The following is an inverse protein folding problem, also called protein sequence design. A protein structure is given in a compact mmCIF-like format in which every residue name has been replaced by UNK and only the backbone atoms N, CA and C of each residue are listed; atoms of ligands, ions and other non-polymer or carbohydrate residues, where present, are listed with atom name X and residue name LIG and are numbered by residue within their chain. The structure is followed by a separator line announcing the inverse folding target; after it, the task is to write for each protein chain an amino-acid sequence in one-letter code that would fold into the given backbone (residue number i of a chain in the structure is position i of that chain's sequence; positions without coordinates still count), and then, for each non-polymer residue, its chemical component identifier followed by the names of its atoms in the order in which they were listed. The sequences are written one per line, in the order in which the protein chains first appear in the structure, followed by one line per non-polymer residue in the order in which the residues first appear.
data_IF_573405663257
#
_entry.id   IF_573405663257
#
_cell.length_a   1.000
_cell.length_b   1.000
_cell.length_c   1.000
_cell.angle_alpha   90.00
_cell.angle_beta   90.00
_cell.angle_gamma   90.00
#
_symmetry.space_group_name_H-M   'P 1'
#
loop_
_entity.id
_entity.type
_entity.pdbx_description
1 polymer ?
#
# COMPACT_ATOMS: atom_id res chain seq x y z
N UNK A 1 -1.81 20.57 -13.62
CA UNK A 1 -1.89 18.93 -12.82
C UNK A 1 -0.49 18.79 -12.08
N UNK A 2 -1.01 18.68 -10.38
CA UNK A 2 -0.52 17.86 -9.51
C UNK A 2 -0.20 16.51 -10.02
N UNK A 3 1.29 16.19 -9.52
CA UNK A 3 1.62 15.06 -9.80
C UNK A 3 2.71 14.78 -8.85
N UNK A 4 2.54 13.11 -8.05
CA UNK A 4 3.47 12.30 -7.20
C UNK A 4 4.63 12.17 -7.60
N UNK A 5 5.52 12.12 -6.96
CA UNK A 5 7.48 12.03 -7.71
C UNK A 5 7.47 10.54 -6.12
N UNK A 6 7.85 9.58 -6.96
CA UNK A 6 8.69 8.70 -5.97
C UNK A 6 10.05 8.67 -6.22
N UNK A 7 10.51 8.71 -4.74
CA UNK A 7 11.97 8.91 -4.76
C UNK A 7 12.96 7.61 -3.82
N UNK A 8 13.41 6.83 -4.61
CA UNK A 8 13.84 5.81 -3.45
C UNK A 8 15.96 6.10 -3.23
N UNK A 9 16.23 5.98 -2.44
CA UNK A 9 17.32 6.34 -2.33
C UNK A 9 18.14 5.57 -1.12
N UNK A 10 19.25 4.37 -1.97
CA UNK A 10 19.76 3.39 -1.01
C UNK A 10 21.42 3.95 -0.92
N UNK A 11 22.17 3.82 0.27
CA UNK A 11 23.64 4.39 0.39
C UNK A 11 23.75 3.48 1.49
N UNK A 12 25.34 3.15 0.99
CA UNK A 12 26.06 2.08 1.77
C UNK A 12 27.15 2.79 1.92
N UNK A 13 28.05 2.75 3.06
CA UNK A 13 29.68 2.44 2.99
C UNK A 13 30.44 1.51 2.83
N UNK A 14 29.67 0.42 3.96
CA UNK A 14 30.51 -0.71 4.52
C UNK A 14 29.84 -2.07 4.32
N UNK A 15 28.95 -2.29 3.11
CA UNK A 15 28.34 -3.30 2.71
C UNK A 15 29.24 -4.28 1.78
N UNK A 16 30.01 -3.51 1.05
CA UNK A 16 31.01 -3.96 0.05
C UNK A 16 32.56 -3.14 0.29
N UNK A 17 33.12 -3.61 -0.55
CA UNK A 17 35.17 -3.03 -0.41
C UNK A 17 34.65 -1.49 -0.95
N UNK A 18 33.39 -0.83 -1.82
CA UNK A 18 33.34 0.26 -2.37
C UNK A 18 31.85 0.84 -1.90
N UNK A 19 31.72 2.09 -1.41
CA UNK A 19 30.54 3.01 -0.89
C UNK A 19 29.38 2.57 -2.23
N UNK A 20 28.19 2.12 -1.82
CA UNK A 20 26.82 1.67 -2.53
C UNK A 20 26.55 3.12 -2.50
N UNK A 21 25.66 3.90 -4.18
CA UNK A 21 24.61 4.62 -3.92
C UNK A 21 23.94 4.42 -4.97
N UNK A 22 22.62 4.30 -4.30
CA UNK A 22 21.47 3.94 -6.02
C UNK A 22 20.46 5.09 -5.53
N UNK A 23 20.22 5.79 -6.57
CA UNK A 23 18.95 6.59 -6.45
C UNK A 23 18.07 6.16 -7.85
N UNK A 24 16.58 6.14 -7.42
CA UNK A 24 15.94 6.31 -8.61
C UNK A 24 15.18 6.94 -8.49
N UNK A 25 14.03 7.87 -8.95
CA UNK A 25 12.63 8.45 -9.42
C UNK A 25 12.18 8.35 -10.64
N UNK A 26 11.07 8.20 -10.13
CA UNK A 26 9.77 7.69 -11.06
C UNK A 26 8.34 9.26 -10.56
N UNK A 27 7.47 9.11 -11.46
CA UNK A 27 6.56 9.79 -11.35
C UNK A 27 5.43 9.09 -11.28
N UNK A 28 4.21 8.85 -10.32
CA UNK A 28 3.22 7.82 -10.13
C UNK A 28 2.05 8.40 -11.20
N UNK A 29 1.78 7.92 -11.77
CA UNK A 29 0.47 7.78 -12.47
C UNK A 29 -0.56 6.73 -13.00
N UNK A 30 -1.62 6.96 -12.68
CA UNK A 30 -2.63 5.97 -12.56
C UNK A 30 -2.48 4.83 -13.71
N UNK A 31 -2.93 3.93 -13.42
CA UNK A 31 -3.38 2.62 -14.43
C UNK A 31 -3.02 2.49 -15.78
N UNK A 32 -2.28 2.20 -16.54
CA UNK A 32 -2.64 1.83 -18.41
C UNK A 32 -2.61 3.63 -18.64
N UNK A 33 -1.88 4.61 -17.56
CA UNK A 33 -1.89 5.76 -18.12
C UNK A 33 -0.56 6.17 -17.82
N UNK A 34 0.15 7.29 -19.17
CA UNK A 34 1.60 8.14 -18.60
C UNK A 34 1.24 9.71 -18.51
N UNK A 35 -0.03 10.06 -18.41
CA UNK A 35 -0.72 11.57 -18.64
C UNK A 35 -1.51 12.01 -17.48
N UNK A 36 -2.07 11.00 -16.67
CA UNK A 36 -2.79 11.64 -15.28
C UNK A 36 -2.10 11.06 -14.09
N UNK A 37 -1.23 11.74 -13.70
CA UNK A 37 -0.84 11.51 -12.50
C UNK A 37 -1.39 11.74 -11.22
N UNK A 38 -1.15 10.83 -10.20
CA UNK A 38 -1.57 10.72 -8.75
C UNK A 38 -1.30 12.19 -8.03
N UNK A 39 -2.89 12.53 -7.75
CA UNK A 39 -2.81 13.97 -7.38
C UNK A 39 -3.04 14.11 -5.78
N UNK A 40 -3.87 13.05 -5.24
CA UNK A 40 -4.05 12.90 -3.97
C UNK A 40 -3.35 12.15 -3.06
N UNK A 41 -3.32 11.75 -1.48
CA UNK A 41 -3.37 11.35 -1.02
C UNK A 41 -3.62 11.25 0.89
N UNK A 42 -4.18 9.85 1.13
CA UNK A 42 -4.84 9.90 2.33
C UNK A 42 -3.92 9.25 3.12
N UNK A 43 -3.66 9.76 4.25
CA UNK A 43 -2.46 9.34 4.90
C UNK A 43 -3.17 9.40 6.93
N UNK A 44 -3.16 7.75 7.23
CA UNK A 44 -3.54 7.42 8.39
C UNK A 44 -2.88 6.46 9.58
N UNK A 45 -3.32 6.67 10.26
CA UNK A 45 -2.61 5.69 11.53
C UNK A 45 -3.32 4.85 12.02
N UNK A 46 -3.02 3.34 12.37
CA UNK A 46 -3.69 2.58 12.93
C UNK A 46 -3.30 1.93 13.52
N UNK A 47 -4.19 1.47 15.13
CA UNK A 47 -3.83 0.38 15.94
C UNK A 47 -3.92 -0.85 15.74
N UNK A 48 -3.37 -2.31 15.05
CA UNK A 48 -3.44 -3.42 14.74
C UNK A 48 -3.58 -3.85 16.21
N UNK A 49 -4.53 -4.84 16.34
CA UNK A 49 -4.68 -5.54 17.79
C UNK A 49 -3.67 -6.81 17.02
N UNK A 50 -3.54 -7.68 18.61
CA UNK A 50 -2.81 -8.99 18.07
C UNK A 50 -4.15 -10.00 17.69
N UNK A 51 -3.41 -10.72 17.02
CA UNK A 51 -4.40 -12.12 16.77
C UNK A 51 -5.49 -11.83 15.65
N UNK A 52 -5.39 -10.87 15.09
CA UNK A 52 -6.75 -10.76 13.97
C UNK A 52 -6.38 -9.71 13.03
N UNK A 53 -7.11 -10.11 12.09
CA UNK A 53 -6.86 -9.58 11.18
C UNK A 53 -7.31 -8.23 10.84
N UNK A 54 -6.82 -7.12 10.25
CA UNK A 54 -7.14 -5.63 10.29
C UNK A 54 -7.41 -5.30 9.05
N UNK A 55 -8.20 -4.89 8.50
CA UNK A 55 -9.21 -4.05 7.26
C UNK A 55 -7.87 -2.80 7.10
N UNK A 56 -6.76 -2.90 6.58
CA UNK A 56 -6.16 -1.50 6.23
C UNK A 56 -7.08 -0.89 5.20
N UNK A 57 -7.15 -1.02 4.38
CA UNK A 57 -7.60 -0.98 2.79
C UNK A 57 -8.94 -1.82 2.69
N UNK A 58 -9.99 -1.59 3.11
CA UNK A 58 -10.98 -2.46 2.82
C UNK A 58 -11.20 -2.26 1.13
N UNK A 59 -12.02 -3.51 0.52
CA UNK A 59 -12.28 -3.73 -0.59
C UNK A 59 -13.39 -2.50 -1.17
N UNK A 60 -14.34 -2.32 -0.58
CA UNK A 60 -15.54 -1.31 -0.58
C UNK A 60 -15.13 -0.09 -0.59
N UNK A 61 -13.74 0.19 -0.48
CA UNK A 61 -13.68 1.77 -0.42
C UNK A 61 -13.41 2.81 -1.67
N UNK A 62 -14.47 2.26 -2.30
CA UNK A 62 -14.51 3.41 -3.38
C UNK A 62 -13.74 3.34 -4.60
N UNK A 63 -12.38 3.40 -4.41
CA UNK A 63 -11.01 3.17 -5.09
C UNK A 63 -11.11 2.81 -6.48
N UNK A 64 -12.39 1.76 -6.67
CA UNK A 64 -12.66 1.50 -8.17
C UNK A 64 -11.57 1.96 -9.08
N UNK A 65 -10.89 1.45 -10.11
CA UNK A 65 -10.20 1.61 -11.63
C UNK A 65 -9.34 2.83 -11.39
N UNK A 66 -8.66 3.00 -10.07
CA UNK A 66 -7.70 3.63 -10.17
C UNK A 66 -6.27 3.19 -9.59
N UNK A 67 -5.18 3.48 -10.34
CA UNK A 67 -3.98 2.62 -9.58
C UNK A 67 -3.39 3.55 -8.73
N UNK A 68 -3.08 2.85 -7.54
CA UNK A 68 -3.20 3.47 -6.23
C UNK A 68 -1.62 2.66 -6.06
N UNK A 69 -1.20 3.60 -5.23
CA UNK A 69 0.22 3.29 -4.12
C UNK A 69 -0.11 3.09 -2.97
N UNK A 70 0.54 2.12 -2.28
CA UNK A 70 0.13 2.53 -0.87
C UNK A 70 1.73 2.78 0.19
N UNK A 71 2.01 3.11 0.77
CA UNK A 71 3.21 3.27 1.73
C UNK A 71 2.56 3.24 2.97
N UNK A 72 3.35 2.15 3.41
CA UNK A 72 2.94 1.10 4.68
C UNK A 72 4.08 1.22 5.55
N UNK A 73 3.99 1.72 6.97
CA UNK A 73 5.29 1.44 8.12
C UNK A 73 4.74 1.24 9.10
N UNK A 74 5.85 0.09 9.76
CA UNK A 74 5.79 -0.64 10.76
C UNK A 74 6.21 0.43 12.19
N UNK A 75 5.57 1.46 13.15
CA UNK A 75 6.15 2.58 13.77
C UNK A 75 6.49 2.06 15.12
N UNK A 76 5.91 0.52 15.53
CA UNK A 76 6.55 0.30 16.87
C UNK A 76 8.25 -0.15 17.12
N UNK A 77 8.65 0.64 18.25
CA UNK A 77 10.02 0.11 18.05
C UNK A 77 10.43 -0.50 19.35
N UNK A 78 9.58 -2.05 19.52
CA UNK A 78 10.48 -3.32 20.06
C UNK A 78 10.41 -3.89 18.76
N UNK A 79 11.86 -4.06 18.33
CA UNK A 79 11.95 -4.73 17.53
C UNK A 79 11.58 -6.10 17.25
N UNK A 80 11.19 -7.07 17.95
CA UNK A 80 10.65 -8.00 18.32
C UNK A 80 8.91 -7.88 17.31
N UNK A 81 8.45 -6.60 17.58
CA UNK A 81 7.00 -6.45 17.13
C UNK A 81 7.21 -6.81 15.76
N UNK A 82 6.22 -7.17 15.31
CA UNK A 82 6.13 -7.36 13.52
C UNK A 82 4.36 -7.62 13.34
N UNK A 83 4.33 -7.03 11.91
CA UNK A 83 2.85 -7.50 11.32
C UNK A 83 2.89 -8.37 10.31
N UNK A 84 2.53 -8.98 9.71
CA UNK A 84 2.04 -10.15 8.17
C UNK A 84 0.90 -8.71 7.50
N UNK A 85 1.73 -8.44 6.60
CA UNK A 85 0.92 -7.54 5.43
C UNK A 85 0.14 -8.93 4.13
N UNK A 86 -0.59 -8.89 3.61
CA UNK A 86 -1.80 -9.52 2.52
C UNK A 86 -2.35 -8.68 1.95
N UNK A 87 -2.59 -9.15 0.72
CA UNK A 87 -3.11 -8.45 -0.43
C UNK A 87 -4.45 -9.78 -0.31
N UNK A 88 -5.57 -8.94 0.03
CA UNK A 88 -6.41 -10.79 -0.16
C UNK A 88 -6.00 -11.24 0.82
N UNK A 89 -5.96 -12.88 0.33
CA UNK A 89 -6.06 -14.30 1.27
C UNK A 89 -4.54 -14.64 1.37
N UNK A 90 -3.62 -13.49 0.23
CA UNK A 90 -1.95 -13.59 -0.13
C UNK A 90 -1.02 -12.92 0.73
N UNK A 91 -0.29 -13.70 1.79
CA UNK A 91 0.38 -13.06 2.75
C UNK A 91 1.86 -12.48 1.52
N UNK A 92 2.17 -10.94 1.51
CA UNK A 92 3.31 -10.69 0.94
C UNK A 92 4.27 -10.01 1.73
N UNK A 93 4.19 -10.38 2.89
CA UNK A 93 5.17 -10.43 3.79
C UNK A 93 5.17 -9.67 5.30
N UNK A 94 5.45 -9.66 5.89
CA UNK A 94 6.27 -9.22 7.17
C UNK A 94 6.98 -7.98 7.16
N UNK A 95 6.27 -6.51 8.29
CA UNK A 95 7.30 -5.66 8.78
C UNK A 95 7.37 -5.59 10.31
N UNK A 96 8.74 -5.51 10.45
CA UNK A 96 9.23 -5.39 11.68
C UNK A 96 9.05 -4.08 11.74
N UNK A 97 9.44 -3.71 13.14
CA UNK A 97 9.60 -2.28 13.97
C UNK A 97 10.63 -1.53 13.12
N UNK A 98 9.89 -0.76 12.08
CA UNK A 98 10.81 0.30 11.39
C UNK A 98 11.08 0.09 9.70
N UNK A 99 10.53 -1.11 9.72
CA UNK A 99 10.38 -1.55 8.45
C UNK A 99 8.86 -0.88 7.31
N UNK A 100 9.42 -0.36 6.10
CA UNK A 100 8.36 0.09 5.48
C UNK A 100 8.14 -0.49 4.53
N UNK A 101 7.43 -0.37 2.98
CA UNK A 101 6.55 -0.64 1.98
C UNK A 101 6.41 0.30 1.59
N UNK A 102 6.52 0.33 -0.04
CA UNK A 102 5.86 1.41 -0.89
C UNK A 102 5.40 0.30 -2.08
N UNK A 103 4.14 0.08 -2.54
CA UNK A 103 3.30 -1.39 -3.14
C UNK A 103 2.18 -0.15 -4.47
N UNK A 104 2.71 -0.94 -5.45
CA UNK A 104 1.52 -0.60 -6.27
C UNK A 104 0.78 -1.61 -6.07
N UNK A 105 -0.66 -1.14 -5.78
CA UNK A 105 -1.86 -1.49 -5.64
C UNK A 105 -2.91 -0.81 -6.57
N UNK A 106 -3.98 -1.69 -7.17
CA UNK A 106 -5.05 -1.79 -7.69
C UNK A 106 -6.03 -2.62 -7.04
N UNK A 107 -7.26 -2.04 -7.04
CA UNK A 107 -8.63 -2.83 -6.79
C UNK A 107 -9.34 -2.66 -8.05
N UNK A 108 -8.94 -2.11 -9.03
CA UNK A 108 -9.30 -2.49 -10.43
C UNK A 108 -8.95 -3.85 -11.06
N UNK A 109 -9.07 -5.39 -10.36
CA UNK A 109 -8.30 -6.81 -11.01
C UNK A 109 -9.87 -6.95 -11.91
N UNK A 110 -10.06 -6.09 -13.43
CA UNK A 110 -10.39 -6.65 -14.19
C UNK A 110 -10.57 -8.05 -14.79
N UNK A 111 -11.61 -8.78 -14.64
CA UNK A 111 -11.18 -10.26 -14.37
C UNK A 111 -12.20 -10.36 -15.82
N UNK A 112 -11.54 -10.23 -17.09
CA UNK A 112 -11.88 -10.70 -18.35
C UNK A 112 -11.71 -11.86 -18.74
N UNK A 113 -10.35 -12.32 -18.26
CA UNK A 113 -9.51 -13.72 -19.11
C UNK A 113 -9.92 -15.13 -18.14
N UNK A 114 -11.31 -14.69 -17.17
CA UNK A 114 -11.32 -16.46 -16.92
C UNK A 114 -12.75 -16.48 -16.64
N UNK A 115 -13.61 -17.63 -16.83
CA UNK A 115 -14.84 -18.23 -16.95
C UNK A 115 -14.64 -19.12 -15.75
N UNK A 116 -13.22 -19.29 -14.85
CA UNK A 116 -12.89 -19.55 -13.40
C UNK A 116 -12.19 -19.28 -12.29
N UNK A 117 -11.87 -17.82 -12.64
CA UNK A 117 -11.86 -16.90 -11.52
C UNK A 117 -12.29 -17.48 -10.11
N UNK A 118 -11.37 -17.17 -9.12
CA UNK A 118 -12.14 -17.57 -7.92
C UNK A 118 -12.89 -16.68 -7.22
N UNK A 119 -14.01 -17.46 -6.60
CA UNK A 119 -15.11 -16.05 -6.68
C UNK A 119 -14.36 -15.12 -4.84
N UNK A 120 -14.22 -14.15 -5.63
CA UNK A 120 -13.94 -12.96 -4.70
C UNK A 120 -12.55 -12.75 -5.34
N UNK A 121 -12.72 -11.77 -6.22
CA UNK A 121 -10.94 -10.87 -5.96
C UNK A 121 -11.21 -9.72 -5.08
N UNK A 122 -11.36 -10.73 -3.77
CA UNK A 122 -10.45 -10.08 -2.60
C UNK A 122 -9.09 -9.10 -3.05
N UNK A 123 -9.28 -7.66 -2.64
CA UNK A 123 -8.10 -6.50 -3.42
C UNK A 123 -7.69 -6.20 -1.82
N UNK A 124 -8.56 -6.29 -0.36
CA UNK A 124 -8.09 -5.85 0.22
C UNK A 124 -6.89 -5.89 0.61
N UNK A 125 -6.16 -4.72 1.34
CA UNK A 125 -4.85 -4.57 2.52
C UNK A 125 -5.24 -5.20 3.95
N UNK A 126 -4.54 -6.38 4.05
CA UNK A 126 -5.07 -7.13 5.62
C UNK A 126 -3.55 -6.78 5.78
N UNK A 127 -3.80 -6.88 7.47
CA UNK A 127 -2.80 -6.46 8.35
C UNK A 127 -3.08 -7.17 9.73
N UNK A 128 -2.19 -8.03 10.14
CA UNK A 128 -2.04 -8.96 11.35
C UNK A 128 -1.12 -8.97 12.02
N UNK A 129 -1.60 -8.75 13.31
CA UNK A 129 0.11 -8.06 14.16
C UNK A 129 -0.07 -9.67 15.21
N UNK A 130 1.19 -10.24 15.46
CA UNK A 130 1.56 -11.09 16.15
C UNK A 130 1.94 -11.38 17.70
N UNK A 131 2.70 -10.98 18.15
CA UNK A 131 3.52 -10.55 18.91
C UNK A 131 2.72 -9.65 20.48
N UNK A 132 2.34 -8.59 19.84
CA UNK A 132 1.75 -7.38 20.22
C UNK A 132 0.92 -6.98 19.84
N UNK A 133 0.34 -5.57 20.12
CA UNK A 133 -0.45 -4.45 19.32
C UNK A 133 0.90 -3.85 18.59
N UNK A 134 0.73 -3.26 17.00
CA UNK A 134 1.68 -2.51 15.97
C UNK A 134 0.59 -1.28 15.70
N UNK A 135 1.23 -0.20 15.91
CA UNK A 135 1.27 1.32 15.67
C UNK A 135 1.76 1.55 13.94
N UNK A 136 0.70 1.32 12.67
CA UNK A 136 0.69 1.61 11.36
C UNK A 136 0.73 2.55 11.20
N UNK A 137 1.65 3.14 10.31
CA UNK A 137 0.99 4.46 9.70
C UNK A 137 0.73 4.44 7.94
N UNK A 138 0.27 4.80 7.16
CA UNK A 138 -0.01 4.59 5.97
C UNK A 138 -0.11 5.77 4.83
N UNK A 139 0.06 5.75 3.89
CA UNK A 139 -0.70 6.63 3.02
C UNK A 139 -0.85 5.82 1.63
N UNK A 140 -2.15 6.22 1.51
CA UNK A 140 -3.01 5.72 -0.04
C UNK A 140 -2.47 7.01 -1.19
N UNK A 141 -2.23 6.68 -1.99
CA UNK A 141 -1.94 7.55 -3.36
C UNK A 141 -2.92 7.21 -4.52
N UNK A 142 -3.80 8.21 -5.06
CA UNK A 142 -4.74 8.09 -5.94
C UNK A 142 -4.89 9.13 -6.81
N UNK A 143 -5.85 9.17 -8.03
CA UNK A 143 -6.30 9.93 -8.48
C UNK A 143 -7.40 10.72 -7.38
N UNK A 144 -7.75 12.02 -7.73
CA UNK A 144 -8.64 12.55 -7.01
C UNK A 144 -10.50 12.11 -7.50
N UNK A 145 -10.95 11.73 -6.42
CA UNK A 145 -11.94 10.91 -6.79
C UNK A 145 -13.11 12.01 -6.74
N UNK A 146 -14.06 12.42 -8.00
CA UNK A 146 -15.23 12.83 -7.56
C UNK A 146 -15.93 12.12 -6.24
N UNK A 147 -15.72 13.06 -5.23
CA UNK A 147 -16.89 12.83 -4.24
C UNK A 147 -18.11 12.57 -4.81
N UNK A 148 -18.20 11.26 -4.49
CA UNK A 148 -20.54 11.33 -4.88
C UNK A 148 -20.90 11.83 -3.65
N UNK A 149 -21.46 13.06 -3.87
CA UNK A 149 -22.20 13.35 -3.17
C UNK A 149 -23.72 12.35 -2.70
N UNK A 150 -23.29 12.46 -1.48
CA UNK A 150 -24.28 11.53 -0.67
C UNK A 150 -25.99 12.17 -1.59
N UNK A 151 -26.69 11.40 -2.42
CA UNK A 151 -27.68 12.21 -3.15
C UNK A 151 -28.29 11.91 -4.12
N UNK A 152 -27.46 11.12 -4.98
CA UNK A 152 -27.80 9.72 -6.39
C UNK A 152 -28.08 8.68 -5.81
N UNK A 153 -29.39 8.82 -4.88
CA UNK A 153 -30.55 7.18 -5.04
C UNK A 153 -31.75 7.16 -6.14
#
# INVERSE_FOLDING_TARGET
MATTTCTISLNSTDILSQAISLSSSTTLYKDSTTSTGLEQMNYHRAIIPTGTNFDLIPESSGLENNSNYVYIINKNTDVTHYVTISIGAEVIGSLYAGDWRFIPWSNDVSDTESSTAPTGNDTSIEIQAFTASNTIEYALFHVGETLLTAGDS
#
